data_IF_466211281755
#
_entry.id   IF_466211281755
#
_cell.length_a   1.000
_cell.length_b   1.000
_cell.length_c   1.000
_cell.angle_alpha   90.00
_cell.angle_beta   90.00
_cell.angle_gamma   90.00
#
_symmetry.space_group_name_H-M   'P 1'
#
loop_
_entity.id
_entity.type
_entity.pdbx_description
1 polymer ?
#
# COMPACT_ATOMS: atom_id res chain seq x y z
N UNK A 1 20.30 -4.92 -20.51
CA UNK A 1 18.92 -4.95 -20.54
C UNK A 1 18.43 -4.18 -19.06
N UNK A 2 17.42 -3.25 -19.18
CA UNK A 2 16.89 -2.37 -18.00
C UNK A 2 15.90 -3.59 -17.24
N UNK A 3 15.35 -3.81 -16.42
CA UNK A 3 14.15 -4.60 -15.85
C UNK A 3 13.19 -3.28 -15.60
N UNK A 4 12.25 -4.31 -15.88
CA UNK A 4 11.22 -3.38 -15.69
C UNK A 4 10.79 -3.45 -14.40
N UNK A 5 10.28 -1.98 -13.62
CA UNK A 5 10.17 -2.14 -12.30
C UNK A 5 8.62 -3.17 -11.80
N UNK A 6 8.32 -3.91 -10.98
CA UNK A 6 7.26 -4.49 -10.72
C UNK A 6 5.78 -4.21 -11.03
N UNK A 7 5.23 -4.72 -11.41
CA UNK A 7 3.93 -3.80 -11.98
C UNK A 7 2.45 -4.87 -12.30
N UNK A 8 1.48 -4.38 -12.09
CA UNK A 8 0.04 -5.02 -12.68
C UNK A 8 -1.03 -3.81 -12.74
N UNK A 9 -0.49 -2.93 -13.91
CA UNK A 9 -1.68 -1.78 -14.45
C UNK A 9 -2.95 -2.56 -14.51
N UNK A 10 -3.36 -3.52 -15.33
CA UNK A 10 -5.03 -4.29 -15.48
C UNK A 10 -5.55 -4.37 -13.69
N UNK A 11 -4.46 -4.59 -12.91
CA UNK A 11 -4.97 -5.06 -11.90
C UNK A 11 -5.47 -3.40 -10.88
N UNK A 12 -4.37 -2.34 -11.08
CA UNK A 12 -4.43 -1.19 -10.99
C UNK A 12 -5.94 -0.71 -11.54
N UNK A 13 -6.28 -1.17 -12.43
CA UNK A 13 -7.24 -0.45 -13.46
C UNK A 13 -8.57 -0.94 -12.95
N UNK A 14 -8.37 -2.78 -12.48
CA UNK A 14 -9.82 -2.95 -11.52
C UNK A 14 -9.87 -2.57 -10.40
N UNK A 15 -8.96 -2.36 -9.92
CA UNK A 15 -9.28 -1.38 -7.87
C UNK A 15 -10.17 -0.61 -8.33
N UNK A 16 -8.99 0.67 -9.42
CA UNK A 16 -10.52 2.07 -9.19
C UNK A 16 -11.50 1.46 -9.81
N UNK A 17 -11.63 0.66 -11.05
CA UNK A 17 -13.03 0.72 -11.46
C UNK A 17 -13.69 0.17 -10.21
N UNK A 18 -13.25 -0.82 -9.32
CA UNK A 18 -14.35 -1.17 -8.53
C UNK A 18 -14.58 -0.53 -7.16
N UNK A 19 -13.82 0.64 -6.85
CA UNK A 19 -13.81 1.64 -6.00
C UNK A 19 -15.22 2.86 -6.22
N UNK A 20 -15.27 3.05 -7.78
CA UNK A 20 -15.81 4.22 -8.74
C UNK A 20 -17.39 2.93 -8.46
N UNK A 21 -17.70 1.83 -8.66
CA UNK A 21 -18.94 0.82 -8.98
C UNK A 21 -19.02 0.41 -7.53
N UNK A 22 -18.69 0.03 -6.01
CA UNK A 22 -18.86 -0.25 -5.04
C UNK A 22 -18.33 0.25 -3.70
N UNK A 23 -19.10 0.95 -3.11
CA UNK A 23 -18.40 1.61 -1.24
C UNK A 23 -18.07 0.29 -0.61
N UNK A 24 -18.56 -0.88 -0.52
CA UNK A 24 -17.78 -1.60 -0.04
C UNK A 24 -16.02 -1.68 -0.39
N UNK A 25 -16.07 -1.54 -1.84
CA UNK A 25 -14.63 -1.59 -2.12
C UNK A 25 -13.68 -0.71 -1.57
N UNK A 26 -14.57 0.63 -1.80
CA UNK A 26 -13.53 1.72 -1.20
C UNK A 26 -12.76 1.99 0.41
N UNK A 27 -13.68 1.22 1.22
CA UNK A 27 -13.52 1.11 2.67
C UNK A 27 -12.19 0.12 2.55
N UNK A 28 -12.50 -1.30 1.80
CA UNK A 28 -11.11 -2.30 2.21
C UNK A 28 -10.10 -1.45 0.84
N UNK A 29 -10.09 -1.10 -0.23
CA UNK A 29 -9.03 -0.45 -0.40
C UNK A 29 -8.26 0.88 0.15
N UNK A 30 -8.99 1.99 0.92
CA UNK A 30 -8.39 2.96 1.39
C UNK A 30 -7.76 3.07 2.68
N UNK A 31 -8.06 1.74 3.25
CA UNK A 31 -7.27 1.30 4.51
C UNK A 31 -5.93 0.13 4.41
N UNK A 32 -5.68 -0.08 2.85
CA UNK A 32 -4.93 -1.05 2.94
C UNK A 32 -3.70 -0.44 1.84
N UNK A 33 -4.28 0.47 0.79
CA UNK A 33 -3.21 1.12 -0.33
C UNK A 33 -2.78 2.38 -0.34
N UNK A 34 -2.02 2.78 -0.98
CA UNK A 34 -1.30 4.47 -0.64
C UNK A 34 -1.39 4.82 -1.84
N UNK A 35 -1.58 6.33 -2.65
CA UNK A 35 -1.06 6.28 -4.04
C UNK A 35 0.14 5.48 -4.46
N UNK A 36 1.31 5.72 -3.62
CA UNK A 36 2.26 4.82 -3.85
C UNK A 36 2.49 3.07 -4.75
N UNK A 37 0.96 2.75 -4.16
CA UNK A 37 0.58 1.65 -4.49
C UNK A 37 0.61 1.27 -5.85
N UNK A 38 0.31 2.03 -6.74
CA UNK A 38 0.14 2.51 -8.23
C UNK A 38 1.43 2.84 -8.88
N UNK A 39 1.83 1.93 -9.70
CA UNK A 39 3.09 2.13 -10.50
C UNK A 39 2.70 3.19 -11.81
N UNK A 40 1.47 3.17 -12.30
CA UNK A 40 1.40 3.91 -13.39
C UNK A 40 0.92 5.79 -12.81
N UNK A 41 1.12 6.65 -13.62
CA UNK A 41 1.26 7.87 -12.75
C UNK A 41 -0.51 8.08 -13.00
N UNK A 42 -1.50 7.60 -14.20
CA UNK A 42 -2.57 8.18 -14.29
C UNK A 42 -3.39 7.55 -13.10
N UNK A 43 -2.84 6.37 -12.88
CA UNK A 43 -3.76 5.42 -11.84
C UNK A 43 -3.60 6.01 -10.72
N UNK A 44 -2.55 6.50 -10.50
CA UNK A 44 -1.85 6.87 -9.32
C UNK A 44 -2.59 8.22 -9.12
N UNK A 45 -2.59 9.23 -10.17
CA UNK A 45 -3.37 10.26 -10.22
C UNK A 45 -5.14 9.93 -9.88
N UNK A 46 -5.78 9.37 -10.63
CA UNK A 46 -6.86 9.02 -10.07
C UNK A 46 -7.40 8.30 -8.61
N UNK A 47 -6.66 7.40 -8.31
CA UNK A 47 -6.16 7.42 -6.67
C UNK A 47 -6.09 8.34 -5.98
N UNK A 48 -5.39 9.32 -5.86
CA UNK A 48 -5.29 10.60 -5.51
C UNK A 48 -6.54 11.55 -5.19
N UNK A 49 -7.28 11.65 -6.19
CA UNK A 49 -8.31 11.99 -6.50
C UNK A 49 -9.66 11.55 -5.51
N UNK A 50 -9.57 10.14 -5.59
CA UNK A 50 -10.68 9.32 -4.79
C UNK A 50 -10.41 9.75 -3.07
N UNK A 51 -8.71 9.59 -2.73
CA UNK A 51 -8.58 9.47 -1.73
C UNK A 51 -8.57 11.28 -1.25
N UNK A 52 -8.79 12.07 -1.65
CA UNK A 52 -8.99 13.57 -1.25
C UNK A 52 -10.74 13.31 -1.15
N UNK A 53 -11.61 12.61 -1.49
CA UNK A 53 -13.01 12.34 -1.87
C UNK A 53 -13.10 11.83 -0.39
N UNK A 54 -12.74 10.76 0.02
CA UNK A 54 -12.57 9.87 1.08
C UNK A 54 -12.45 10.48 2.15
N UNK A 55 -11.80 11.77 2.20
CA UNK A 55 -11.05 12.49 3.43
C UNK A 55 -12.06 13.78 3.34
N UNK A 56 -13.03 14.09 2.80
CA UNK A 56 -14.27 15.21 2.61
C UNK A 56 -15.26 14.31 2.80
N UNK A 57 -15.51 13.01 3.51
CA UNK A 57 -16.38 11.89 3.12
C UNK A 57 -17.23 12.30 2.15
N UNK A 58 -16.85 12.04 0.90
CA UNK A 58 -17.99 12.85 -0.34
C UNK A 58 -17.91 11.32 -1.14
N UNK A 59 -18.89 11.30 -1.63
CA UNK A 59 -19.17 9.63 -2.33
C UNK A 59 -18.20 9.64 -3.81
N UNK A 60 -17.97 8.46 -3.86
CA UNK A 60 -16.53 8.05 -4.54
C UNK A 60 -17.50 7.19 -5.73
N UNK A 61 -17.46 8.10 -7.04
CA UNK A 61 -18.06 7.21 -8.31
C UNK A 61 -17.72 8.09 -9.24
N UNK A 62 -18.10 8.10 -10.70
CA UNK A 62 -17.60 8.17 -11.49
C UNK A 62 -17.46 9.49 -11.78
N UNK A 63 -18.63 10.01 -11.33
CA UNK A 63 -19.03 12.03 -11.54
C UNK A 63 -18.61 12.43 -10.71
N UNK A 64 -18.42 12.26 -9.38
CA UNK A 64 -17.20 12.85 -8.28
C UNK A 64 -16.28 12.84 -8.85
N UNK A 65 -15.43 11.74 -8.99
CA UNK A 65 -13.79 11.88 -9.28
C UNK A 65 -13.43 12.31 -10.58
N UNK A 66 -14.70 12.44 -11.54
CA UNK A 66 -14.34 13.43 -12.73
C UNK A 66 -14.19 14.55 -12.02
N UNK A 67 -15.32 15.28 -11.30
CA UNK A 67 -15.14 16.69 -11.17
C UNK A 67 -14.44 17.16 -10.04
N UNK A 68 -13.54 15.87 -9.50
CA UNK A 68 -12.73 16.04 -8.44
C UNK A 68 -11.49 16.88 -9.46
N UNK A 69 -11.01 15.40 -9.96
CA UNK A 69 -9.80 15.58 -10.86
C UNK A 69 -10.25 16.93 -11.73
N UNK A 70 -11.40 17.38 -12.22
CA UNK A 70 -11.55 18.66 -12.92
C UNK A 70 -11.19 20.05 -12.55
N UNK A 71 -11.40 19.84 -11.23
CA UNK A 71 -10.68 21.03 -10.13
C UNK A 71 -9.28 21.05 -9.57
N UNK A 72 -9.04 19.68 -9.71
CA UNK A 72 -7.45 19.58 -9.05
C UNK A 72 -7.01 20.16 -10.93
N UNK A 73 -7.32 20.07 -11.99
CA UNK A 73 -6.74 20.59 -13.58
C UNK A 73 -5.69 19.12 -13.77
N UNK A 74 -6.03 18.20 -13.55
CA UNK A 74 -5.69 16.90 -13.87
C UNK A 74 -6.40 15.96 -14.72
N UNK A 75 -7.89 16.05 -15.06
CA UNK A 75 -8.77 14.88 -15.46
C UNK A 75 -7.94 14.96 -17.14
N UNK A 76 -7.53 15.73 -17.82
CA UNK A 76 -6.61 15.34 -19.12
C UNK A 76 -6.07 14.77 -19.41
N UNK A 77 -4.81 14.52 -18.24
CA UNK A 77 -3.69 14.04 -18.50
C UNK A 77 -3.89 12.96 -17.71
N UNK A 78 -5.06 12.19 -17.62
CA UNK A 78 -4.78 10.71 -17.02
C UNK A 78 -5.89 9.96 -18.23
N UNK A 79 -6.54 10.74 -18.83
CA UNK A 79 -7.30 10.25 -20.44
C UNK A 79 -8.52 10.60 -20.45
N UNK A 80 -8.93 11.68 -19.94
CA UNK A 80 -10.23 12.39 -19.47
C UNK A 80 -11.46 11.98 -19.19
N UNK A 81 -12.63 11.81 -19.35
CA UNK A 81 -13.92 11.00 -18.88
C UNK A 81 -14.09 9.44 -19.24
N UNK A 82 -13.65 9.83 -20.67
CA UNK A 82 -13.50 8.46 -21.31
C UNK A 82 -12.99 6.98 -20.48
N UNK A 83 -11.61 7.71 -20.15
CA UNK A 83 -10.46 6.37 -19.33
C UNK A 83 -11.22 6.39 -18.08
N UNK A 84 -12.04 6.83 -16.94
CA UNK A 84 -12.90 6.82 -15.96
C UNK A 84 -14.07 5.98 -16.58
N UNK A 85 -14.89 6.15 -17.35
CA UNK A 85 -15.67 5.25 -17.99
C UNK A 85 -15.54 3.55 -18.38
N UNK A 86 -14.20 3.78 -19.20
CA UNK A 86 -13.40 2.47 -19.33
C UNK A 86 -12.65 1.63 -18.17
N UNK A 87 -12.58 2.21 -17.00
CA UNK A 87 -12.54 1.62 -15.74
C UNK A 87 -13.73 1.23 -15.30
N UNK A 88 -14.46 1.59 -15.14
CA UNK A 88 -15.83 0.70 -14.66
C UNK A 88 -16.14 0.19 -15.22
N UNK A 89 -15.89 -0.12 -16.64
CA UNK A 89 -16.69 -1.22 -17.57
C UNK A 89 -15.98 -2.49 -17.16
N UNK A 90 -14.74 -2.36 -16.97
CA UNK A 90 -13.90 -3.50 -16.91
C UNK A 90 -13.66 -4.25 -15.48
N UNK A 91 -14.61 -3.69 -14.24
CA UNK A 91 -14.92 -4.20 -13.34
C UNK A 91 -15.68 -5.04 -13.54
N UNK A 92 -15.20 -6.68 -13.54
CA UNK A 92 -15.96 -8.18 -13.27
C UNK A 92 -16.49 -7.93 -12.10
N UNK A 93 -17.55 -8.62 -11.11
CA UNK A 93 -17.93 -8.70 -10.26
C UNK A 93 -17.33 -8.76 -9.09
N UNK A 94 -17.31 -7.58 -8.25
CA UNK A 94 -16.33 -7.50 -7.35
C UNK A 94 -16.11 -8.19 -6.61
N UNK A 95 -15.88 -10.06 -6.33
CA UNK A 95 -15.56 -11.10 -5.66
C UNK A 95 -14.32 -11.13 -5.28
N UNK A 96 -13.37 -10.00 -5.71
CA UNK A 96 -11.80 -10.36 -5.64
C UNK A 96 -11.18 -9.17 -4.91
N UNK A 97 -12.12 -7.95 -4.72
CA UNK A 97 -10.95 -6.64 -4.58
C UNK A 97 -9.71 -7.13 -3.93
N UNK A 98 -9.99 -8.50 -2.59
CA UNK A 98 -8.85 -8.19 -1.81
C UNK A 98 -7.83 -8.61 -1.92
N UNK A 99 -7.89 -9.97 -3.12
CA UNK A 99 -6.77 -10.25 -4.02
C UNK A 99 -6.27 -9.55 -4.96
N UNK A 100 -6.95 -8.65 -5.43
CA UNK A 100 -6.24 -7.87 -6.19
C UNK A 100 -5.61 -6.77 -5.28
N UNK A 101 -5.67 -6.14 -4.39
CA UNK A 101 -5.06 -5.33 -2.75
C UNK A 101 -3.70 -6.01 -2.83
N UNK A 102 -3.94 -7.46 -2.67
CA UNK A 102 -2.44 -7.73 -2.28
C UNK A 102 -1.67 -8.09 -3.54
N UNK A 103 -2.20 -8.53 -4.49
CA UNK A 103 -1.23 -7.99 -5.83
C UNK A 103 -0.38 -6.77 -5.52
N UNK A 104 -1.24 -5.46 -5.98
CA UNK A 104 -0.97 -4.20 -5.47
C UNK A 104 0.40 -3.89 -4.38
N UNK A 105 -0.19 -4.67 -3.06
CA UNK A 105 1.15 -4.59 -1.93
C UNK A 105 2.25 -5.35 -2.11
N UNK A 106 2.21 -6.67 -3.23
CA UNK A 106 3.47 -7.21 -3.31
C UNK A 106 4.28 -6.30 -4.43
N UNK A 107 3.45 -5.83 -5.31
CA UNK A 107 4.63 -4.92 -6.43
C UNK A 107 5.29 -3.93 -6.08
N UNK A 108 4.27 -3.45 -4.75
CA UNK A 108 4.97 -2.41 -3.91
C UNK A 108 6.04 -2.37 -3.12
N UNK A 109 5.95 -3.57 -2.32
CA UNK A 109 7.38 -4.01 -1.72
C UNK A 109 7.81 -4.34 -2.21
N UNK A 110 8.34 -5.05 -3.58
CA UNK A 110 9.15 -5.31 -4.65
C UNK A 110 9.64 -4.14 -5.13
N UNK A 111 9.03 -3.23 -5.55
CA UNK A 111 9.24 -1.75 -6.01
C UNK A 111 10.47 -1.17 -4.51
N UNK A 112 9.57 -0.97 -3.29
CA UNK A 112 10.73 -0.50 -2.76
C UNK A 112 11.75 -0.98 -2.00
N UNK A 113 11.43 -2.48 -2.34
CA UNK A 113 12.98 -3.12 -1.74
C UNK A 113 13.90 -3.16 -3.05
N UNK A 114 13.61 -2.85 -3.81
CA UNK A 114 14.56 -2.81 -5.34
C UNK A 114 15.21 -0.98 -5.21
N UNK A 115 14.57 -0.19 -4.55
CA UNK A 115 15.37 1.33 -4.06
C UNK A 115 15.64 1.08 -3.09
N UNK A 116 15.66 0.19 -2.16
CA UNK A 116 16.33 -0.17 -0.52
C UNK A 116 17.87 -0.35 -1.51
N UNK A 117 17.48 -1.24 -2.13
CA UNK A 117 18.72 -2.20 -2.28
C UNK A 117 19.84 -0.74 -3.28
N UNK A 118 19.22 0.02 -4.20
CA UNK A 118 19.86 1.15 -4.89
C UNK A 118 20.64 2.02 -3.87
N UNK A 119 19.92 2.18 -2.79
CA UNK A 119 20.36 3.43 -1.57
C UNK A 119 21.37 2.60 -0.98
N UNK A 120 21.26 1.10 -0.41
CA UNK A 120 22.20 0.91 0.27
C UNK A 120 23.76 0.74 -0.82
N UNK A 121 23.24 0.18 -1.98
CA UNK A 121 24.36 0.25 -2.64
C UNK A 121 25.46 1.69 -2.82
N UNK A 122 24.52 1.93 -3.35
CA UNK A 122 24.93 3.99 -3.33
C UNK A 122 25.58 4.07 -1.73
N UNK A 123 25.33 3.82 -0.73
CA UNK A 123 25.99 4.26 0.32
C UNK A 123 27.37 3.08 1.23
N UNK A 124 27.05 2.38 0.26
CA UNK A 124 28.41 0.93 0.86
C UNK A 124 29.39 1.39 -0.64
N UNK A 125 29.33 2.49 -1.19
CA UNK A 125 30.43 3.13 -2.36
C UNK A 125 30.80 4.16 -1.63
N UNK A 126 30.41 4.83 -0.77
CA UNK A 126 30.45 6.42 -0.31
C UNK A 126 31.67 6.23 0.78
N UNK A 127 32.75 6.38 0.63
CA UNK A 127 34.27 6.32 1.79
C UNK A 127 33.87 7.75 2.94
N UNK A 128 32.96 8.06 2.92
CA UNK A 128 32.52 8.99 3.83
C UNK A 128 31.61 8.37 4.98
N UNK A 129 30.69 7.32 4.57
CA UNK A 129 29.78 6.39 5.14
C UNK A 129 30.49 5.63 5.80
N UNK A 130 30.34 5.67 7.56
CA UNK A 130 30.58 4.81 8.56
C UNK A 130 30.29 3.29 8.54
N UNK A 131 31.07 2.02 8.69
CA UNK A 131 30.28 0.66 8.15
C UNK A 131 29.47 0.82 9.08
N UNK A 132 29.21 1.62 10.56
CA UNK A 132 27.93 0.89 11.73
C UNK A 132 26.93 2.15 11.01
N UNK A 133 27.06 2.84 10.50
CA UNK A 133 26.45 3.82 9.69
C UNK A 133 25.61 3.18 8.78
N UNK A 134 26.43 2.44 7.70
CA UNK A 134 25.99 1.78 6.40
C UNK A 134 25.17 0.42 6.85
N UNK A 135 25.50 -0.07 7.69
CA UNK A 135 24.77 -1.04 8.82
C UNK A 135 23.26 -1.06 9.50
N UNK A 136 23.13 0.12 9.93
CA UNK A 136 21.85 0.77 10.64
C UNK A 136 20.98 1.27 9.43
N UNK A 137 21.74 2.59 8.42
CA UNK A 137 21.12 2.85 7.42
C UNK A 137 19.97 1.40 6.53
N UNK A 138 21.02 0.27 6.43
CA UNK A 138 20.74 -0.68 5.49
C UNK A 138 19.76 -1.75 6.20
N UNK A 139 19.27 -1.85 7.37
CA UNK A 139 18.28 -2.24 8.32
C UNK A 139 17.10 -1.21 8.00
N UNK A 140 17.09 -0.41 8.22
CA UNK A 140 16.06 0.75 8.46
C UNK A 140 15.53 0.47 7.11
N UNK A 141 16.35 1.18 5.88
CA UNK A 141 16.32 1.06 4.79
C UNK A 141 15.15 -0.39 4.27
N UNK A 142 15.51 -1.39 4.79
CA UNK A 142 14.58 -2.83 4.56
C UNK A 142 13.22 -2.75 5.19
N UNK A 143 13.61 -2.45 6.11
CA UNK A 143 12.14 -2.26 7.47
C UNK A 143 11.01 -1.82 6.72
N UNK A 144 11.72 -0.42 6.45
CA UNK A 144 10.98 0.81 5.90
C UNK A 144 10.57 0.80 4.62
N UNK A 145 11.03 -0.17 3.67
CA UNK A 145 10.60 -0.87 2.47
C UNK A 145 9.47 -2.24 2.36
N UNK A 146 9.30 -3.00 3.94
CA UNK A 146 8.31 -3.71 4.15
C UNK A 146 7.18 -3.04 4.52
N UNK A 147 7.69 -2.22 5.84
CA UNK A 147 6.51 -1.69 6.75
C UNK A 147 5.49 -0.71 6.06
N UNK A 148 6.15 0.19 4.93
CA UNK A 148 5.63 1.56 4.80
C UNK A 148 4.19 1.05 3.96
N UNK A 149 4.09 -0.06 3.47
CA UNK A 149 2.94 -0.59 2.39
C UNK A 149 1.88 -1.64 3.55
N UNK A 150 2.28 -1.48 4.78
CA UNK A 150 1.14 -2.46 5.54
C UNK A 150 0.74 -1.31 6.42
N UNK A 151 -0.07 -0.94 6.23
CA UNK A 151 -1.16 -0.09 7.14
C UNK A 151 -2.30 -1.42 7.85
N UNK A 152 -1.85 -2.68 7.95
CA UNK A 152 -2.17 -3.79 8.87
C UNK A 152 -1.21 -4.42 8.86
N UNK A 153 -1.32 -4.85 10.45
CA UNK A 153 -0.38 -5.48 11.57
C UNK A 153 0.21 -6.74 11.15
N UNK A 154 1.45 -6.94 10.58
CA UNK A 154 2.81 -7.55 11.20
C UNK A 154 2.33 -6.76 12.56
N UNK A 155 1.86 -7.44 13.04
CA UNK A 155 2.18 -6.70 14.55
C UNK A 155 3.84 -6.81 14.97
N UNK A 156 4.65 -5.65 15.49
CA UNK A 156 6.10 -5.23 15.59
C UNK A 156 6.40 -6.59 16.42
N UNK A 157 7.53 -7.52 15.89
CA UNK A 157 7.93 -8.82 16.90
C UNK A 157 8.01 -8.51 18.52
N UNK A 158 8.61 -6.82 19.07
CA UNK A 158 8.47 -6.05 20.30
C UNK A 158 6.79 -6.60 20.46
N UNK A 159 5.70 -6.40 20.09
CA UNK A 159 4.33 -6.26 20.51
C UNK A 159 3.85 -8.27 20.75
N UNK A 160 4.43 -8.17 19.69
CA UNK A 160 4.40 -10.29 19.82
C UNK A 160 5.15 -10.89 20.99
N UNK A 161 6.55 -10.32 21.18
CA UNK A 161 7.03 -10.42 22.10
C UNK A 161 6.37 -10.21 23.39
N UNK A 162 6.14 -8.91 23.94
CA UNK A 162 5.58 -8.62 25.18
C UNK A 162 4.29 -9.16 25.13
N UNK A 163 3.36 -9.46 23.94
CA UNK A 163 2.28 -10.04 24.50
C UNK A 163 2.45 -11.47 24.71
N UNK A 164 3.35 -12.15 23.98
CA UNK A 164 3.68 -13.42 24.71
C UNK A 164 4.65 -13.53 26.15
N UNK A 165 6.01 -12.28 26.70
CA UNK A 165 5.74 -11.98 27.91
C UNK A 165 4.54 -12.31 28.84
N UNK A 166 3.68 -11.00 28.98
CA UNK A 166 2.64 -11.06 29.15
C UNK A 166 2.28 -12.61 29.65
N UNK A 167 1.76 -13.27 28.57
CA UNK A 167 0.92 -14.17 28.49
C UNK A 167 1.92 -15.61 29.52
N UNK A 168 3.40 -15.54 29.36
CA UNK A 168 4.13 -16.71 30.39
C UNK A 168 4.40 -16.31 31.07
N UNK A 169 4.00 -14.98 32.17
CA UNK A 169 3.91 -14.06 33.15
C UNK A 169 2.50 -14.96 33.89
N UNK A 170 1.31 -14.59 33.24
CA UNK A 170 0.29 -15.39 33.62
C UNK A 170 -0.34 -16.17 33.83
N UNK A 171 0.84 -17.44 32.62
CA UNK A 171 0.70 -18.35 32.95
C UNK A 171 1.97 -19.30 34.38
N UNK A 172 2.76 -18.43 34.44
CA UNK A 172 3.66 -18.55 35.62
C UNK A 172 2.44 -18.29 37.17
N UNK A 173 1.94 -16.76 37.10
CA UNK A 173 1.38 -16.97 38.28
C UNK A 173 -0.03 -17.22 38.61
N UNK A 174 -0.25 -18.01 37.25
CA UNK A 174 -1.76 -19.59 37.17
C UNK A 174 -1.22 -21.03 38.08
N UNK A 175 0.15 -20.80 38.01
CA UNK A 175 0.70 -22.16 38.49
C UNK A 175 0.73 -22.37 40.09
N UNK A 176 0.17 -21.49 40.83
CA UNK A 176 0.55 -21.47 42.02
C UNK A 176 -1.07 -21.60 42.77
N UNK A 177 -1.78 -23.09 42.34
CA UNK A 177 -2.32 -23.97 43.09
C UNK A 177 -2.88 -25.24 42.40
N UNK A 178 -1.93 -26.10 42.66
CA UNK A 178 -2.49 -27.61 42.82
C UNK A 178 -2.19 -28.52 43.99
N UNK A 179 -2.52 -28.00 45.12
CA UNK A 179 -2.59 -29.24 46.84
C UNK A 179 -3.61 -29.99 46.19
N UNK A 180 -3.19 -31.34 46.67
CA UNK A 180 -3.78 -32.47 46.91
C UNK A 180 -4.83 -32.96 46.11
#
# INVERSE_FOLDING_TARGET
>A
MGNVPPQATDVEDAVLGAMMVSTDSVDQVMDLLTPQSFYDFKNRSIFEAMLDLFNERSPIDMLTVVEKMRQKGTLEEVGGPARLASLTQKVGTGANIEYYVRILQQKTIQRNLIEASYGILKDAFDSSVTVDDLVSNAQDSVYNAIAGNLKNPYKHVSEVINASMERIERVQNSTGVTGV
#
